data_IF_632933144393
#
_entry.id   IF_632933144393
#
_cell.length_a   1.000
_cell.length_b   1.000
_cell.length_c   1.000
_cell.angle_alpha   90.00
_cell.angle_beta   90.00
_cell.angle_gamma   90.00
#
_symmetry.space_group_name_H-M   'P 1'
#
loop_
_entity.id
_entity.type
_entity.pdbx_description
1 polymer ?
#
# COMPACT_ATOMS: atom_id res chain seq x y z
N UNK A 1 17.82 -0.74 5.66
CA UNK A 1 16.15 -0.58 6.08
C UNK A 1 15.17 -0.80 5.71
N UNK A 2 14.35 -1.60 6.80
CA UNK A 2 13.08 -2.59 6.16
C UNK A 2 12.12 -1.42 6.07
N UNK A 3 11.11 -1.41 5.04
CA UNK A 3 9.99 0.06 5.58
C UNK A 3 8.45 -0.38 5.00
N UNK A 4 7.52 -0.42 6.30
CA UNK A 4 5.97 -0.40 5.55
C UNK A 4 5.77 1.10 5.72
N UNK A 5 5.00 1.08 4.16
CA UNK A 5 4.59 2.26 3.36
C UNK A 5 3.16 2.03 3.24
N UNK A 6 2.80 3.37 2.94
CA UNK A 6 1.17 3.47 2.40
C UNK A 6 1.16 4.75 1.29
N UNK A 7 0.40 4.18 0.57
CA UNK A 7 0.13 4.59 -1.17
C UNK A 7 -1.36 5.59 -0.67
N UNK A 8 -1.60 6.50 -0.86
CA UNK A 8 -2.96 7.22 -0.96
C UNK A 8 -3.08 8.04 -1.98
N UNK A 9 -4.26 7.17 -2.70
CA UNK A 9 -4.40 7.62 -4.13
C UNK A 9 -5.52 8.81 -4.53
N UNK A 10 -5.94 9.36 -5.22
CA UNK A 10 -6.70 10.99 -5.39
C UNK A 10 -8.22 10.29 -4.79
N UNK A 11 -9.08 9.34 -5.10
CA UNK A 11 -9.97 8.87 -4.68
C UNK A 11 -10.29 8.08 -2.79
N UNK A 12 -8.84 8.90 -2.17
CA UNK A 12 -9.31 8.46 -0.88
C UNK A 12 -8.67 6.87 -0.79
N UNK A 13 -8.46 5.83 -1.31
CA UNK A 13 -8.21 4.56 -1.18
C UNK A 13 -6.93 4.55 -1.16
N UNK A 14 -6.57 3.80 -0.76
CA UNK A 14 -4.91 3.23 -0.02
C UNK A 14 -4.09 2.19 -0.27
N UNK A 15 -2.92 1.81 -0.13
CA UNK A 15 -2.36 0.59 -0.52
C UNK A 15 -0.84 0.83 0.51
N UNK A 16 -1.08 -0.56 1.00
CA UNK A 16 0.14 -0.92 2.18
C UNK A 16 1.07 -1.60 1.96
N UNK A 17 2.06 -1.29 1.66
CA UNK A 17 3.31 -2.37 1.27
C UNK A 17 4.76 -2.42 1.91
N UNK A 18 5.63 -3.09 1.63
CA UNK A 18 6.78 -3.07 2.27
C UNK A 18 7.83 -2.71 1.52
N UNK A 19 8.82 -1.75 1.61
CA UNK A 19 10.23 -1.27 0.77
C UNK A 19 11.51 -1.89 1.78
N UNK A 20 12.14 -3.03 0.93
CA UNK A 20 13.28 -3.81 1.60
C UNK A 20 14.86 -2.90 1.37
N UNK A 21 14.72 -2.14 0.26
CA UNK A 21 15.34 -1.18 -0.64
C UNK A 21 16.04 0.45 -0.13
N UNK A 22 14.74 1.04 0.71
CA UNK A 22 14.79 2.08 1.36
C UNK A 22 14.69 2.93 -0.04
N UNK A 23 13.84 2.32 -1.32
CA UNK A 23 13.92 3.46 -2.16
C UNK A 23 13.27 4.94 -2.10
N UNK A 24 13.70 6.03 -2.65
CA UNK A 24 12.88 6.95 -2.69
C UNK A 24 11.76 7.22 -3.49
N UNK A 25 12.24 6.23 -4.67
CA UNK A 25 11.06 6.12 -5.90
C UNK A 25 10.34 4.83 -6.12
N UNK A 26 10.13 4.14 -5.28
CA UNK A 26 9.02 2.91 -4.90
C UNK A 26 8.01 3.09 -4.48
N UNK A 27 7.44 3.13 -5.26
CA UNK A 27 5.38 3.70 -4.90
C UNK A 27 5.20 2.05 -5.18
N UNK A 28 5.65 1.27 -4.97
CA UNK A 28 4.95 0.09 -4.31
C UNK A 28 4.25 -0.97 -5.67
N UNK A 29 3.34 -2.05 -5.48
CA UNK A 29 3.08 -3.01 -6.13
C UNK A 29 2.04 -3.59 -6.34
N UNK A 30 0.98 -2.51 -6.48
CA UNK A 30 -0.60 -2.67 -6.05
C UNK A 30 -0.79 -2.81 -7.58
N UNK A 31 -2.22 -3.95 -7.80
CA UNK A 31 -2.67 -4.10 -8.76
C UNK A 31 -2.86 -2.86 -9.82
N UNK A 32 -2.34 -2.93 -10.95
CA UNK A 32 -2.91 -1.37 -11.79
C UNK A 32 -4.31 -1.73 -12.14
N UNK A 33 -4.64 -2.73 -12.66
CA UNK A 33 -5.91 -2.95 -13.42
C UNK A 33 -7.14 -2.85 -12.05
N UNK A 34 -6.54 -2.92 -10.68
CA UNK A 34 -7.79 -2.69 -9.72
C UNK A 34 -7.69 -1.05 -9.70
N UNK A 35 -6.95 -0.57 -9.61
CA UNK A 35 -6.52 0.93 -9.68
C UNK A 35 -7.37 1.62 -10.72
N UNK A 36 -7.28 0.99 -11.63
CA UNK A 36 -7.59 1.96 -13.36
C UNK A 36 -9.24 1.48 -12.95
N UNK A 37 -9.83 0.57 -12.66
CA UNK A 37 -11.26 0.85 -12.32
C UNK A 37 -11.51 2.31 -11.98
N UNK A 38 -10.96 2.40 -10.76
CA UNK A 38 -11.82 3.89 -9.83
C UNK A 38 -11.46 5.06 -10.40
N UNK A 39 -10.79 5.19 -11.87
CA UNK A 39 -10.36 6.46 -12.67
C UNK A 39 -10.11 6.04 -13.72
N UNK A 40 -11.05 7.27 -14.26
CA UNK A 40 -11.46 7.50 -15.81
C UNK A 40 -10.02 8.01 -16.82
N UNK A 41 -9.80 7.82 -17.61
CA UNK A 41 -8.97 8.12 -18.61
C UNK A 41 -8.54 9.65 -18.16
N UNK A 42 -9.35 10.43 -18.27
CA UNK A 42 -9.02 12.11 -17.82
C UNK A 42 -8.69 12.27 -16.87
N UNK A 43 -8.95 11.43 -15.61
CA UNK A 43 -7.83 11.54 -14.07
C UNK A 43 -6.71 11.03 -14.08
N UNK A 44 -6.55 10.28 -15.04
CA UNK A 44 -4.95 9.54 -15.24
C UNK A 44 -4.58 10.48 -15.98
N UNK A 45 -4.30 11.59 -16.53
CA UNK A 45 -3.34 12.31 -17.29
C UNK A 45 -2.71 13.33 -16.66
N UNK A 46 -3.29 13.30 -15.04
CA UNK A 46 -2.34 14.01 -13.83
C UNK A 46 -3.40 13.93 -12.75
N UNK A 47 -2.46 13.10 -11.96
CA UNK A 47 -2.54 13.33 -10.32
C UNK A 47 -1.90 13.05 -9.72
N UNK A 48 -2.02 13.16 -8.29
CA UNK A 48 -1.39 13.16 -7.08
C UNK A 48 -1.04 11.79 -6.29
N UNK A 49 -0.32 10.95 -6.37
CA UNK A 49 -0.04 9.96 -4.80
C UNK A 49 0.51 10.52 -3.42
N UNK A 50 0.29 9.99 -2.64
CA UNK A 50 1.22 10.57 -1.65
C UNK A 50 1.64 9.06 -0.97
N UNK A 51 3.26 8.87 -0.55
CA UNK A 51 3.58 8.06 0.05
C UNK A 51 3.99 8.60 1.42
N UNK A 52 3.81 7.69 2.23
CA UNK A 52 4.00 7.86 3.72
C UNK A 52 4.46 6.35 4.68
N UNK A 53 5.67 6.73 5.20
CA UNK A 53 6.65 5.56 5.89
C UNK A 53 5.34 5.66 6.98
N UNK A 54 4.89 4.25 7.25
CA UNK A 54 4.23 3.89 8.58
C UNK A 54 4.93 3.08 10.14
N UNK A 55 6.17 3.00 9.11
CA UNK A 55 7.26 1.71 10.49
C UNK A 55 8.60 1.53 9.72
N UNK A 56 9.48 1.23 10.14
CA UNK A 56 11.07 1.01 9.38
C UNK A 56 11.84 0.07 10.82
N UNK A 57 12.40 -0.31 9.97
CA UNK A 57 14.05 -0.80 11.17
C UNK A 57 14.96 -1.76 10.29
N UNK A 58 16.39 -1.19 10.94
CA UNK A 58 17.41 -1.85 10.28
C UNK A 58 17.14 -3.22 10.87
N UNK A 59 16.70 -3.86 11.79
CA UNK A 59 17.11 -4.89 11.94
C UNK A 59 16.20 -6.46 12.37
N UNK A 60 14.55 -6.08 11.59
CA UNK A 60 13.72 -7.02 11.62
C UNK A 60 14.26 -7.65 10.61
N UNK A 61 13.85 -8.86 10.88
CA UNK A 61 13.49 -10.05 9.80
C UNK A 61 12.31 -9.92 9.27
N UNK A 62 13.12 -11.10 8.08
CA UNK A 62 11.58 -11.08 6.86
C UNK A 62 10.32 -11.28 7.15
N UNK A 63 10.31 -12.21 8.37
CA UNK A 63 8.93 -13.02 8.73
C UNK A 63 8.25 -11.78 9.65
N UNK A 64 8.86 -10.56 10.51
CA UNK A 64 8.53 -9.54 11.25
C UNK A 64 8.05 -8.18 10.11
N UNK A 65 8.78 -7.71 8.94
CA UNK A 65 8.04 -7.39 7.93
C UNK A 65 7.37 -7.95 7.70
N UNK A 66 6.84 -9.00 7.08
CA UNK A 66 5.59 -9.34 6.83
C UNK A 66 4.50 -9.33 7.66
N UNK A 67 5.08 -10.04 8.90
CA UNK A 67 4.11 -9.56 10.16
C UNK A 67 3.43 -8.13 10.19
N UNK A 68 4.07 -7.04 10.32
CA UNK A 68 4.13 -5.57 10.30
C UNK A 68 3.28 -5.12 9.20
N UNK A 69 3.48 -5.74 8.48
CA UNK A 69 2.63 -5.70 6.46
C UNK A 69 1.32 -6.02 7.04
N UNK A 70 0.84 -7.42 6.77
CA UNK A 70 -0.37 -7.15 7.80
C UNK A 70 -1.29 -6.79 8.92
N UNK A 71 -0.41 -6.61 9.24
CA UNK A 71 -0.83 -5.93 11.07
C UNK A 71 -1.27 -4.42 10.59
N UNK A 72 -0.97 -3.76 9.84
CA UNK A 72 -1.09 -2.15 8.81
C UNK A 72 -2.16 -2.82 7.81
N UNK A 73 -2.18 -3.40 7.39
CA UNK A 73 -3.34 -3.68 6.34
C UNK A 73 -4.78 -3.86 6.94
N UNK A 74 -4.34 -5.04 8.17
CA UNK A 74 -5.59 -5.01 9.00
C UNK A 74 -6.29 -3.68 9.70
N UNK A 75 -5.62 -2.81 10.52
CA UNK A 75 -5.45 -1.62 11.16
C UNK A 75 -6.08 -0.62 10.01
N UNK A 76 -5.81 -0.77 9.06
CA UNK A 76 -6.27 0.28 7.89
C UNK A 76 -7.31 -0.24 7.16
N UNK A 77 -7.48 -1.32 7.33
CA UNK A 77 -8.53 -1.83 6.21
C UNK A 77 -8.22 -1.84 4.58
N UNK A 78 -6.93 -1.57 4.30
CA UNK A 78 -6.35 -1.67 3.16
C UNK A 78 -6.82 -2.97 2.21
N UNK A 79 -7.07 -3.77 2.64
CA UNK A 79 -7.55 -5.38 2.18
C UNK A 79 -9.46 -5.20 1.99
N UNK A 80 -9.82 -4.39 2.59
CA UNK A 80 -11.37 -3.88 1.88
C UNK A 80 -11.55 -3.31 0.75
N UNK A 81 -12.06 -3.69 -0.59
CA UNK A 81 -12.29 -2.43 -1.68
C UNK A 81 -12.80 -1.21 -1.65
N UNK A 82 -13.60 -1.32 -0.73
CA UNK A 82 -14.77 0.66 -0.46
C UNK A 82 -13.47 1.37 -0.13
N UNK A 83 -11.64 0.77 0.82
CA UNK A 83 -10.89 1.33 1.62
C UNK A 83 -9.67 1.65 1.12
N UNK A 84 -8.85 0.10 0.12
CA UNK A 84 -8.21 -0.02 0.15
C UNK A 84 -7.79 -1.12 -1.51
N UNK A 85 -6.38 -0.76 -1.81
CA UNK A 85 -5.88 -2.24 -3.28
C UNK A 85 -5.28 -3.36 -2.88
N UNK A 86 -4.92 -3.59 -1.24
CA UNK A 86 -4.36 -4.88 -1.14
C UNK A 86 -5.63 -6.04 -1.43
N UNK A 87 -5.18 -7.34 -2.19
CA UNK A 87 -5.82 -8.25 -2.42
C UNK A 87 -5.29 -9.20 -1.15
N UNK A 88 -4.47 -8.67 -0.25
CA UNK A 88 -4.29 -9.90 0.56
C UNK A 88 -3.89 -9.32 2.33
N UNK A 89 -4.12 -9.89 3.31
CA UNK A 89 -5.13 -11.07 3.40
C UNK A 89 -5.90 -10.69 3.23
N UNK A 90 -6.78 -11.63 2.84
CA UNK A 90 -8.45 -11.22 2.20
C UNK A 90 -9.07 -11.52 3.95
N UNK A 91 -10.01 -10.45 3.63
CA UNK A 91 -10.90 -10.05 4.38
C UNK A 91 -11.73 -11.52 5.42
N UNK A 92 -11.73 -11.23 6.71
CA UNK A 92 -12.37 -12.19 7.36
C UNK A 92 -13.62 -12.17 7.24
N UNK A 93 -14.90 -12.50 6.20
CA UNK A 93 -16.04 -12.60 6.18
C UNK A 93 -17.04 -12.53 7.99
#
# INVERSE_FOLDING_TARGET
MSIIYKITYPNGKIYVGQDRTDSINYFGSADSGLIAKDFTREQRRRFTITREILWESDTATQAEVTQKEVEFIHALKSNDSSVGYNQWPKVKG
#
